data_IF_310343203059
#
_entry.id   IF_310343203059
#
_cell.length_a   1.000
_cell.length_b   1.000
_cell.length_c   1.000
_cell.angle_alpha   90.00
_cell.angle_beta   90.00
_cell.angle_gamma   90.00
#
_symmetry.space_group_name_H-M   'P 1'
#
loop_
_entity.id
_entity.type
_entity.pdbx_description
1 polymer ?
#
# COMPACT_ATOMS: atom_id res chain seq x y z
N UNK A 1 2.69 -3.32 -24.81
CA UNK A 1 3.52 -4.10 -24.14
C UNK A 1 3.83 -3.67 -22.66
N UNK A 2 2.46 -3.64 -21.90
CA UNK A 2 2.78 -3.15 -20.26
C UNK A 2 2.97 -4.66 -19.48
N UNK A 3 4.48 -4.40 -19.01
CA UNK A 3 4.51 -5.35 -18.04
C UNK A 3 4.35 -4.90 -16.80
N UNK A 4 3.37 -5.84 -16.08
CA UNK A 4 3.27 -5.63 -14.94
C UNK A 4 3.98 -5.96 -14.46
N UNK A 5 4.81 -5.91 -13.47
CA UNK A 5 5.56 -6.20 -12.27
C UNK A 5 4.61 -6.78 -11.08
N UNK A 6 4.48 -8.48 -11.30
CA UNK A 6 3.94 -9.22 -10.27
C UNK A 6 5.00 -9.44 -9.19
N UNK A 7 4.67 -8.82 -8.05
CA UNK A 7 4.94 -9.54 -6.64
C UNK A 7 4.35 -11.38 -6.52
N UNK A 8 5.26 -12.08 -6.60
CA UNK A 8 4.20 -13.67 -6.27
C UNK A 8 4.98 -13.45 -5.10
N UNK A 9 4.31 -14.13 -4.01
CA UNK A 9 4.78 -14.89 -2.87
C UNK A 9 3.71 -16.14 -2.77
N UNK A 10 4.70 -17.05 -2.76
CA UNK A 10 3.61 -18.45 -2.46
C UNK A 10 3.96 -19.49 -1.12
N UNK A 11 2.62 -19.42 -0.64
CA UNK A 11 2.76 -20.11 0.50
C UNK A 11 1.29 -21.09 0.55
N UNK A 12 0.85 -22.37 0.59
CA UNK A 12 -0.20 -22.89 1.16
C UNK A 12 -0.59 -22.81 2.40
N UNK A 13 -1.94 -23.37 2.48
CA UNK A 13 -2.85 -24.66 2.10
C UNK A 13 -4.40 -23.94 2.54
N UNK A 14 -5.81 -24.44 1.41
CA UNK A 14 -6.74 -24.88 2.01
C UNK A 14 -8.13 -23.51 2.76
N UNK A 15 -8.91 -23.52 1.96
CA UNK A 15 -10.45 -23.01 2.12
C UNK A 15 -10.20 -21.78 2.59
N UNK A 16 -9.51 -20.54 2.55
CA UNK A 16 -9.70 -19.80 2.51
C UNK A 16 -9.08 -18.86 1.20
N UNK A 17 -9.69 -18.01 0.76
CA UNK A 17 -9.02 -17.34 -0.81
C UNK A 17 -7.16 -17.09 0.03
N UNK A 18 -6.73 -17.30 -1.17
CA UNK A 18 -5.44 -17.30 -0.67
C UNK A 18 -4.67 -16.36 -1.00
N UNK A 19 -4.52 -15.14 0.41
CA UNK A 19 -4.50 -13.89 0.14
C UNK A 19 -2.62 -13.82 0.10
N UNK A 20 -2.20 -14.91 0.43
CA UNK A 20 -0.75 -14.57 -0.03
C UNK A 20 -0.33 -14.62 -1.20
N UNK A 21 -1.03 -15.14 -1.88
CA UNK A 21 -0.69 -14.97 -3.69
C UNK A 21 -1.46 -13.92 -4.35
N UNK A 22 -2.50 -13.27 -3.76
CA UNK A 22 -2.69 -11.88 -4.30
C UNK A 22 -1.12 -11.07 -5.00
N UNK A 23 -0.97 -10.97 -5.65
CA UNK A 23 -0.65 -10.33 -6.53
C UNK A 23 -1.49 -9.24 -7.05
N UNK A 24 -0.17 -7.76 -5.95
CA UNK A 24 -1.56 -6.84 -6.01
C UNK A 24 -1.01 -6.16 -7.46
N UNK A 25 -1.88 -5.23 -7.99
CA UNK A 25 -1.39 -5.09 -9.37
C UNK A 25 -1.50 -3.56 -8.85
N UNK A 26 -0.31 -3.27 -9.19
CA UNK A 26 0.59 -1.85 -9.58
C UNK A 26 -0.46 -0.69 -9.99
N UNK A 27 -1.63 -1.06 -9.77
CA UNK A 27 -2.42 -0.21 -10.74
C UNK A 27 -2.93 1.25 -10.01
N UNK A 28 -3.31 2.26 -10.50
CA UNK A 28 -3.47 3.86 -9.94
C UNK A 28 -2.26 4.01 -9.33
N UNK A 29 -2.19 5.14 -8.58
CA UNK A 29 -1.08 5.98 -8.22
C UNK A 29 -1.45 6.97 -7.40
N UNK A 30 -0.53 8.03 -6.78
CA UNK A 30 -1.00 9.10 -5.73
C UNK A 30 -0.25 10.08 -6.74
N UNK A 31 -0.40 11.51 -7.07
CA UNK A 31 -0.08 12.37 -7.64
C UNK A 31 0.26 13.53 -6.66
N UNK A 32 1.18 14.32 -6.73
CA UNK A 32 0.98 15.47 -6.18
C UNK A 32 0.41 16.87 -7.13
N UNK A 33 0.19 17.29 -7.05
CA UNK A 33 -1.24 18.69 -7.84
C UNK A 33 -0.83 19.73 -8.13
N UNK A 34 -0.12 20.18 -6.93
CA UNK A 34 0.48 21.85 -7.24
C UNK A 34 -0.85 22.51 -6.25
N UNK A 35 -2.29 21.82 -6.01
CA UNK A 35 -2.88 22.68 -5.35
C UNK A 35 -2.80 22.68 -3.91
N UNK A 36 -2.91 23.73 -3.74
CA UNK A 36 -2.86 24.83 -2.38
C UNK A 36 -3.51 23.61 -1.40
N UNK A 37 -5.14 23.36 -2.05
CA UNK A 37 -6.58 22.90 -1.41
C UNK A 37 -6.34 21.06 -1.54
N UNK A 38 -5.66 20.41 -2.17
CA UNK A 38 -5.77 19.64 -2.61
C UNK A 38 -4.01 19.09 -2.79
N UNK A 39 -3.14 18.87 -2.25
CA UNK A 39 -1.87 18.88 -2.45
C UNK A 39 -1.66 17.12 -2.93
N UNK A 40 -2.62 16.34 -2.82
CA UNK A 40 -2.27 15.11 -3.28
C UNK A 40 -4.04 14.43 -3.92
N UNK A 41 -3.17 13.72 -4.86
CA UNK A 41 -5.08 12.76 -5.73
C UNK A 41 -4.47 11.89 -6.25
N UNK A 42 -5.50 10.70 -5.87
CA UNK A 42 -5.16 9.26 -5.88
C UNK A 42 -6.01 9.52 -6.96
N UNK A 43 -5.16 8.44 -8.33
CA UNK A 43 -5.88 8.47 -9.44
C UNK A 43 -5.93 7.02 -9.55
N UNK A 44 -7.06 6.21 -9.95
CA UNK A 44 -7.76 4.72 -10.21
C UNK A 44 -6.42 4.50 -11.91
N UNK A 45 -6.98 3.16 -12.25
CA UNK A 45 -6.56 2.65 -13.35
C UNK A 45 -6.53 3.37 -14.54
N UNK A 46 -7.75 4.13 -14.57
CA UNK A 46 -7.67 4.31 -16.04
C UNK A 46 -7.59 6.03 -16.18
N UNK A 47 -6.39 6.37 -14.43
CA UNK A 47 -6.08 7.67 -14.60
C UNK A 47 -7.21 8.80 -13.93
N UNK A 48 -8.35 8.43 -13.71
CA UNK A 48 -9.61 8.89 -13.11
C UNK A 48 -9.34 9.62 -11.49
N UNK A 49 -9.55 10.64 -11.18
CA UNK A 49 -9.36 10.66 -9.42
C UNK A 49 -10.68 9.88 -8.96
N UNK A 50 -9.94 9.38 -7.86
CA UNK A 50 -10.82 8.45 -6.86
C UNK A 50 -11.74 9.73 -5.78
N UNK A 51 -12.64 9.94 -6.61
CA UNK A 51 -13.31 11.32 -5.38
C UNK A 51 -13.09 11.41 -4.20
N UNK A 52 -14.08 9.82 -3.59
CA UNK A 52 -14.11 9.80 -2.01
C UNK A 52 -12.75 10.02 -0.85
N UNK A 53 -11.57 9.66 -2.04
CA UNK A 53 -10.12 10.04 -1.30
C UNK A 53 -9.64 11.34 -1.57
N UNK A 54 -10.14 12.44 -1.94
CA UNK A 54 -10.39 13.28 -3.04
C UNK A 54 -10.81 14.69 -1.69
N UNK A 55 -12.44 13.90 -1.43
CA UNK A 55 -12.62 14.57 -0.27
C UNK A 55 -12.61 14.24 1.20
N UNK A 56 -12.05 13.09 1.22
CA UNK A 56 -11.19 12.90 2.88
C UNK A 56 -9.82 13.66 2.19
N UNK A 57 -9.12 13.70 2.06
CA UNK A 57 -7.79 14.53 1.70
C UNK A 57 -8.62 15.89 2.00
N UNK A 58 -9.44 16.72 1.33
CA UNK A 58 -9.51 17.66 1.84
C UNK A 58 -10.29 18.29 3.34
N UNK A 59 -10.81 17.44 3.76
CA UNK A 59 -11.14 17.18 5.16
C UNK A 59 -10.15 17.07 6.19
N UNK A 60 -8.90 16.48 5.69
CA UNK A 60 -7.52 16.55 6.62
C UNK A 60 -7.34 18.06 6.28
N UNK A 61 -7.17 18.46 5.51
CA UNK A 61 -6.32 19.64 5.04
C UNK A 61 -7.12 20.73 6.23
N UNK A 62 -8.42 20.37 5.91
CA UNK A 62 -9.26 21.37 6.75
C UNK A 62 -9.24 21.48 8.20
N UNK A 63 -8.85 20.40 8.64
CA UNK A 63 -8.19 19.90 9.88
C UNK A 63 -7.06 20.83 10.35
N UNK A 64 -6.54 20.56 9.31
CA UNK A 64 -4.45 21.43 9.59
C UNK A 64 -3.58 20.68 9.71
N UNK A 65 -4.08 19.14 8.73
CA UNK A 65 -2.83 18.04 8.70
C UNK A 65 -2.15 18.60 7.65
N UNK A 66 -0.48 18.65 8.08
CA UNK A 66 0.46 18.77 7.06
C UNK A 66 0.61 18.09 5.69
N UNK A 67 1.02 18.63 4.99
CA UNK A 67 1.57 17.88 3.57
C UNK A 67 1.71 16.74 3.67
N UNK A 68 2.69 16.58 4.42
CA UNK A 68 3.32 14.99 4.70
C UNK A 68 2.42 14.14 4.84
N UNK A 69 1.39 14.45 5.83
CA UNK A 69 0.27 13.62 6.53
C UNK A 69 -0.51 13.06 5.59
N UNK A 70 -0.73 14.60 4.86
CA UNK A 70 -2.20 13.83 3.58
C UNK A 70 -1.26 12.85 2.53
N UNK A 71 0.12 13.15 2.36
CA UNK A 71 0.76 12.32 1.48
C UNK A 71 1.00 10.50 2.36
N UNK A 72 1.01 10.57 3.57
CA UNK A 72 0.97 9.07 4.19
C UNK A 72 -0.12 8.34 4.11
N UNK A 73 -1.46 9.19 4.16
CA UNK A 73 -2.59 8.89 4.53
C UNK A 73 -3.04 8.13 2.87
N UNK A 74 -2.61 9.07 1.76
CA UNK A 74 -2.83 9.15 0.16
C UNK A 74 -2.36 7.75 0.05
N UNK A 75 -1.40 7.55 0.27
CA UNK A 75 -0.60 6.33 0.40
C UNK A 75 -1.00 4.97 0.87
N UNK A 76 -1.58 5.10 1.80
CA UNK A 76 -2.01 4.24 2.88
C UNK A 76 -3.65 3.94 1.78
N UNK A 77 -4.51 5.28 1.42
CA UNK A 77 -5.33 4.86 0.79
C UNK A 77 -5.32 4.10 -0.38
N UNK A 78 -3.75 4.36 -1.38
CA UNK A 78 -3.63 3.71 -2.25
C UNK A 78 -3.21 2.39 -2.46
N UNK A 79 -2.88 1.78 -1.61
CA UNK A 79 -2.87 -0.07 -0.94
C UNK A 79 -4.22 -0.09 -0.55
N UNK A 80 -5.19 0.41 0.37
CA UNK A 80 -6.64 -0.39 0.93
C UNK A 80 -7.74 -0.28 -1.17
N UNK A 81 -7.31 1.23 -1.46
CA UNK A 81 -8.15 0.64 -3.07
C UNK A 81 -7.54 -0.35 -3.99
N UNK A 82 -6.05 -0.55 -3.94
CA UNK A 82 -5.71 -1.44 -5.49
C UNK A 82 -6.10 -2.88 -4.76
N UNK A 83 -6.21 -3.10 -3.02
CA UNK A 83 -6.61 -4.43 -2.38
C UNK A 83 -8.36 -4.46 -2.76
N UNK A 84 -9.01 -3.74 -2.92
CA UNK A 84 -10.46 -3.85 -3.22
C UNK A 84 -10.49 -4.10 -4.95
N UNK A 85 -9.66 -3.30 -5.36
CA UNK A 85 -9.70 -3.10 -7.03
C UNK A 85 -9.20 -4.87 -7.72
N UNK A 86 -8.18 -5.32 -6.48
CA UNK A 86 -7.96 -6.97 -6.90
C UNK A 86 -9.19 -7.60 -6.14
N UNK A 87 -9.83 -7.36 -5.34
CA UNK A 87 -10.99 -8.30 -5.02
C UNK A 87 -12.20 -8.18 -5.71
N UNK A 88 -12.94 -7.27 -6.26
CA UNK A 88 -13.47 -6.47 -7.18
C UNK A 88 -14.37 -6.23 -6.42
N UNK A 89 -14.26 -5.60 -5.19
CA UNK A 89 -15.01 -4.59 -4.27
C UNK A 89 -15.40 -3.73 -4.44
N UNK A 90 -16.47 -2.41 -4.68
CA UNK A 90 -16.27 -1.00 -4.53
C UNK A 90 -16.03 -0.66 -3.42
N UNK A 91 -16.05 0.53 -2.98
CA UNK A 91 -15.26 1.24 -2.29
C UNK A 91 -16.65 1.35 -1.13
N UNK A 92 -17.55 1.36 -1.43
CA UNK A 92 -18.88 1.64 -0.78
C UNK A 92 -19.53 0.54 -0.43
N UNK A 93 -19.20 -0.70 -0.82
CA UNK A 93 -19.61 -1.58 -0.19
C UNK A 93 -18.92 -2.76 0.23
N UNK A 94 -17.70 -2.61 0.70
CA UNK A 94 -16.31 -2.37 1.74
C UNK A 94 -17.11 -2.81 2.59
N UNK A 95 -16.99 -4.36 3.40
CA UNK A 95 -17.33 -4.54 4.88
C UNK A 95 -15.53 -4.83 5.63
N UNK A 96 -16.39 -5.31 6.98
CA UNK A 96 -15.07 -5.89 7.90
C UNK A 96 -14.84 -6.67 7.72
N UNK A 97 -15.33 -7.76 6.72
CA UNK A 97 -14.47 -8.94 5.94
C UNK A 97 -13.28 -8.55 4.71
N UNK A 98 -13.72 -7.61 4.37
CA UNK A 98 -12.48 -7.05 3.24
C UNK A 98 -11.68 -6.22 4.03
N UNK A 99 -11.92 -5.81 4.81
CA UNK A 99 -10.70 -5.00 5.82
C UNK A 99 -10.19 -6.05 7.10
N UNK A 100 -10.81 -7.23 7.11
CA UNK A 100 -9.74 -7.83 7.79
C UNK A 100 -8.87 -8.72 6.84
N UNK A 101 -9.43 -8.87 5.90
CA UNK A 101 -8.74 -9.84 4.71
C UNK A 101 -7.34 -8.63 4.01
N UNK A 102 -7.73 -7.31 3.81
CA UNK A 102 -6.55 -6.21 3.96
C UNK A 102 -5.38 -6.54 4.77
N UNK A 103 -6.22 -6.35 5.80
CA UNK A 103 -4.86 -6.30 7.34
C UNK A 103 -4.07 -7.58 7.35
N UNK A 104 -4.81 -8.92 7.10
CA UNK A 104 -3.95 -10.09 6.88
C UNK A 104 -2.87 -10.02 5.87
N UNK A 105 -3.43 -9.50 4.53
CA UNK A 105 -2.60 -9.13 3.34
C UNK A 105 -1.50 -7.95 3.70
N UNK A 106 -1.40 -6.92 4.74
CA UNK A 106 -0.73 -6.41 5.03
C UNK A 106 0.57 -6.71 5.73
N UNK A 107 0.00 -7.60 6.76
CA UNK A 107 0.79 -8.28 7.64
C UNK A 107 2.11 -9.11 7.00
N UNK A 108 1.61 -10.30 6.06
CA UNK A 108 2.13 -11.36 5.38
C UNK A 108 3.11 -10.68 4.58
N UNK A 109 2.53 -9.44 3.32
CA UNK A 109 3.45 -8.64 2.94
C UNK A 109 4.43 -8.06 3.07
N UNK A 110 4.16 -7.24 4.12
CA UNK A 110 5.29 -6.55 5.20
C UNK A 110 6.49 -7.90 5.60
N UNK A 111 6.33 -8.91 5.70
CA UNK A 111 7.15 -10.15 5.99
C UNK A 111 8.17 -10.01 4.88
N UNK A 112 7.85 -10.05 3.69
CA UNK A 112 8.82 -10.38 2.45
C UNK A 112 9.57 -8.71 1.94
N UNK A 113 8.87 -7.74 2.29
CA UNK A 113 9.93 -6.80 2.54
C UNK A 113 10.92 -6.95 3.03
N UNK A 114 10.99 -7.54 4.45
CA UNK A 114 11.81 -7.65 5.14
C UNK A 114 12.67 -8.98 4.92
N UNK A 115 12.02 -9.87 4.41
CA UNK A 115 13.19 -10.88 3.67
C UNK A 115 13.53 -10.98 2.45
N UNK A 116 13.10 -9.72 1.76
CA UNK A 116 14.13 -9.44 0.50
C UNK A 116 15.11 -8.63 0.74
N UNK A 117 15.70 -8.82 1.94
CA UNK A 117 16.98 -8.36 2.50
C UNK A 117 17.44 -9.22 3.19
N UNK A 118 18.08 -10.86 3.19
CA UNK A 118 18.67 -11.12 3.60
C UNK A 118 20.33 -10.58 4.38
N UNK A 119 20.55 -9.88 3.34
CA UNK A 119 22.55 -9.62 2.94
C UNK A 119 22.65 -8.36 3.28
N UNK A 120 21.74 -7.58 4.09
CA UNK A 120 22.32 -5.79 4.68
C UNK A 120 22.95 -5.99 6.00
N UNK A 121 22.86 -7.02 7.00
CA UNK A 121 23.52 -7.51 8.05
C UNK A 121 24.66 -7.84 7.60
N UNK A 122 25.70 -6.94 7.44
CA UNK A 122 26.95 -7.30 6.79
C UNK A 122 27.79 -5.70 6.42
N UNK A 123 27.68 -5.03 6.71
CA UNK A 123 29.05 -3.86 6.75
C UNK A 123 29.34 -3.21 8.23
N UNK A 124 29.91 -3.30 9.21
CA UNK A 124 30.04 -2.55 10.53
C UNK A 124 30.50 -3.34 11.71
N UNK A 125 32.24 -4.03 11.65
CA UNK A 125 32.74 -4.20 12.61
C UNK A 125 32.44 -5.05 14.01
N UNK A 126 32.79 -6.33 13.86
CA UNK A 126 32.21 -6.69 14.78
C UNK A 126 32.66 -6.27 16.80
N UNK A 127 32.11 -5.63 17.14
CA UNK A 127 32.59 -4.76 18.50
C UNK A 127 33.07 -5.76 19.57
N UNK A 128 33.12 -6.99 19.26
CA UNK A 128 34.54 -7.76 20.19
C UNK A 128 35.87 -7.91 19.63
N UNK A 129 36.32 -7.73 18.39
CA UNK A 129 37.65 -7.95 18.03
C UNK A 129 38.36 -6.42 18.38
N UNK A 130 37.89 -5.62 19.36
CA UNK A 130 38.92 -4.32 19.64
C UNK A 130 39.75 -4.46 21.01
N UNK A 131 39.52 -5.50 21.65
CA UNK A 131 40.31 -6.09 22.95
C UNK A 131 41.20 -7.36 22.76
N UNK A 132 41.74 -7.23 21.92
CA UNK A 132 43.32 -7.98 21.70
C UNK A 132 44.25 -7.60 21.66
#
# INVERSE_FOLDING_TARGET
>A
MDSAVIVTCVIGDDDSRDMAQLAMPLVGSLHETGDAWLPYRLLDSAGKPVEAVSAYLRDLQAAGRSEATLRSYGMDLLRWFRFLWAVEVAWDRATRVEARDFCRWMLVSGKSALLHDPGSWGSGRDPLEALK
#
